data_IF_997204260164
#
_entry.id   IF_997204260164
#
_cell.length_a   1.000
_cell.length_b   1.000
_cell.length_c   1.000
_cell.angle_alpha   90.00
_cell.angle_beta   90.00
_cell.angle_gamma   90.00
#
_symmetry.space_group_name_H-M   'P 1'
#
loop_
_entity.id
_entity.type
_entity.pdbx_description
1 polymer ?
#
# COMPACT_ATOMS: atom_id res chain seq x y z
N UNK A 1 10.92 -1.69 -21.95
CA UNK A 1 10.68 -1.62 -21.07
C UNK A 1 8.98 -1.88 -21.15
N UNK A 2 8.02 -2.78 -21.08
CA UNK A 2 7.13 -3.03 -20.96
C UNK A 2 6.71 -2.84 -19.21
N UNK A 3 5.71 -1.45 -18.74
CA UNK A 3 5.58 -1.47 -17.79
C UNK A 3 4.45 -2.47 -17.04
N UNK A 4 4.48 -2.89 -15.92
CA UNK A 4 3.17 -3.95 -15.17
C UNK A 4 2.17 -3.22 -15.31
N UNK A 5 1.76 -1.67 -15.41
CA UNK A 5 1.10 -0.67 -15.69
C UNK A 5 -0.26 -1.18 -17.44
N UNK A 6 0.86 -2.01 -17.96
CA UNK A 6 -0.29 -1.37 -19.50
C UNK A 6 -0.72 -3.23 -19.36
N UNK A 7 -0.56 -4.37 -18.27
CA UNK A 7 -1.61 -5.32 -18.40
C UNK A 7 -2.56 -5.43 -17.30
N UNK A 8 -2.64 -3.85 -16.91
CA UNK A 8 -4.24 -4.37 -16.00
C UNK A 8 -5.65 -3.55 -17.32
N UNK A 9 -6.51 -4.92 -17.21
CA UNK A 9 -7.72 -4.43 -18.31
C UNK A 9 -7.78 -2.69 -17.73
N UNK A 10 -8.21 -2.09 -19.19
CA UNK A 10 -8.17 -0.60 -19.24
C UNK A 10 -9.60 -0.28 -18.69
N UNK A 11 -10.03 0.01 -17.29
CA UNK A 11 -10.46 0.61 -16.37
C UNK A 11 -10.14 0.10 -14.92
N UNK A 12 -9.39 -0.60 -14.43
CA UNK A 12 -8.90 -0.66 -13.01
C UNK A 12 -7.39 0.14 -12.35
N UNK A 13 -8.14 1.19 -11.61
CA UNK A 13 -7.11 1.96 -10.93
C UNK A 13 -6.02 0.97 -10.04
N UNK A 14 -4.83 0.83 -10.18
CA UNK A 14 -3.74 0.11 -9.42
C UNK A 14 -3.86 0.91 -7.71
N UNK A 15 -3.78 0.11 -6.79
CA UNK A 15 -4.34 0.85 -4.99
C UNK A 15 -2.53 0.79 -4.76
N UNK A 16 -2.13 2.08 -3.74
CA UNK A 16 -0.75 1.67 -2.86
C UNK A 16 -2.07 2.51 -1.55
N UNK A 17 -1.19 1.67 -0.58
CA UNK A 17 -1.77 1.66 0.76
C UNK A 17 -1.15 2.18 1.87
N UNK A 18 -1.66 3.22 2.47
CA UNK A 18 -0.54 3.63 3.74
C UNK A 18 -1.17 3.48 5.02
N UNK A 19 -0.22 2.29 6.04
CA UNK A 19 -1.24 1.95 6.63
C UNK A 19 -0.75 2.40 8.01
N UNK A 20 -1.04 2.44 9.43
CA UNK A 20 -0.74 2.96 11.00
C UNK A 20 -1.92 2.59 11.48
N UNK A 21 -1.48 2.61 13.14
CA UNK A 21 -2.43 2.77 14.14
C UNK A 21 -3.22 4.11 14.34
N UNK A 22 -2.64 4.93 14.45
CA UNK A 22 -2.75 6.49 14.13
C UNK A 22 -2.37 7.53 12.93
N UNK A 23 -3.43 7.24 11.61
CA UNK A 23 -3.18 8.18 10.72
C UNK A 23 -4.05 9.52 9.93
N UNK A 24 -4.82 9.83 11.18
CA UNK A 24 -5.36 10.98 10.48
C UNK A 24 -4.74 11.84 10.90
N UNK A 25 -4.47 13.54 10.06
CA UNK A 25 -3.10 14.10 9.66
C UNK A 25 -2.08 13.83 9.58
N UNK A 26 -1.45 12.28 8.79
CA UNK A 26 -0.38 12.30 8.07
C UNK A 26 -0.94 12.69 6.34
N UNK A 27 0.32 13.70 6.10
CA UNK A 27 0.25 14.08 4.81
C UNK A 27 0.79 12.76 3.85
N UNK A 28 1.07 12.03 4.11
CA UNK A 28 1.62 10.96 2.84
C UNK A 28 0.68 10.70 2.00
N UNK A 29 -0.34 10.25 2.16
CA UNK A 29 -1.37 10.08 1.05
C UNK A 29 -2.07 11.63 0.19
N UNK A 30 -1.66 12.39 0.62
CA UNK A 30 -1.56 13.84 -0.12
C UNK A 30 -0.25 13.63 -0.94
N UNK A 31 0.83 13.29 -0.34
CA UNK A 31 2.41 13.65 -1.28
C UNK A 31 1.91 12.69 -2.14
N UNK A 32 1.71 11.40 -2.24
CA UNK A 32 1.49 10.25 -3.05
C UNK A 32 0.80 10.21 -4.15
N UNK A 33 -0.70 10.88 -3.72
CA UNK A 33 -1.42 11.08 -4.63
C UNK A 33 -1.02 12.86 -5.90
N UNK A 34 -0.10 13.59 -4.91
CA UNK A 34 0.49 14.50 -6.19
C UNK A 34 1.68 13.91 -6.85
N UNK A 35 2.39 12.94 -6.30
CA UNK A 35 3.43 12.05 -7.03
C UNK A 35 2.86 11.26 -8.40
N UNK A 36 1.64 10.55 -8.22
CA UNK A 36 1.06 9.38 -8.67
C UNK A 36 0.90 11.04 -10.15
N UNK A 37 -0.09 11.96 -9.83
CA UNK A 37 -0.56 12.97 -11.13
C UNK A 37 0.66 13.45 -11.53
N UNK A 38 1.87 13.81 -11.06
CA UNK A 38 3.09 14.66 -11.66
C UNK A 38 3.39 13.37 -12.64
N UNK A 39 3.78 12.20 -12.49
CA UNK A 39 3.95 11.10 -13.11
C UNK A 39 2.80 10.28 -14.39
N UNK A 40 1.38 10.92 -14.31
CA UNK A 40 0.53 10.71 -15.54
C UNK A 40 -0.07 9.06 -14.97
N UNK A 41 0.09 8.66 -13.69
CA UNK A 41 -0.25 6.92 -13.51
C UNK A 41 -1.66 7.36 -13.38
N UNK A 42 -2.42 6.28 -13.34
CA UNK A 42 -3.91 6.36 -13.32
C UNK A 42 -4.04 5.32 -11.56
N UNK A 43 -3.19 5.91 -10.96
CA UNK A 43 -3.29 5.10 -9.34
C UNK A 43 -3.91 6.03 -8.58
N UNK A 44 -4.40 4.84 -7.43
CA UNK A 44 -4.88 5.20 -6.20
C UNK A 44 -3.85 5.41 -4.58
N UNK A 45 -4.06 6.41 -4.18
CA UNK A 45 -3.26 6.17 -3.14
C UNK A 45 -4.51 6.30 -1.85
N UNK A 46 -4.49 5.35 -0.72
CA UNK A 46 -5.43 5.42 0.27
C UNK A 46 -4.24 4.80 1.18
N UNK A 47 -5.36 5.37 2.49
CA UNK A 47 -4.89 5.41 3.69
C UNK A 47 -5.62 4.94 4.51
N UNK A 48 -5.20 3.60 5.45
CA UNK A 48 -6.09 2.63 6.45
C UNK A 48 -5.65 2.81 7.52
N UNK A 49 -6.05 2.68 8.73
CA UNK A 49 -6.28 2.84 10.39
C UNK A 49 -6.29 1.27 10.72
N UNK A 50 -5.52 0.50 11.46
CA UNK A 50 -5.56 -1.01 12.05
C UNK A 50 -4.78 -0.54 12.64
N UNK A 51 -5.32 -1.70 13.77
CA UNK A 51 -4.13 -2.29 14.91
C UNK A 51 -3.06 -3.06 14.50
N UNK A 52 -2.55 -3.06 15.35
CA UNK A 52 -1.04 -4.20 14.89
C UNK A 52 -1.38 -5.38 14.76
N UNK A 53 -2.16 -5.95 15.70
CA UNK A 53 -2.47 -7.48 15.67
C UNK A 53 -3.42 -7.76 14.48
N UNK A 54 -4.08 -6.92 13.68
CA UNK A 54 -4.96 -7.27 12.63
C UNK A 54 -4.18 -7.05 10.74
N UNK A 55 -2.45 -6.73 11.44
CA UNK A 55 -1.64 -6.79 10.22
C UNK A 55 -1.55 -8.09 9.09
N UNK A 56 -1.45 -8.83 9.92
CA UNK A 56 -1.77 -10.35 9.00
C UNK A 56 -2.75 -10.50 7.87
N UNK A 57 -3.80 -10.50 9.06
CA UNK A 57 -5.22 -10.90 7.99
C UNK A 57 -5.52 -9.19 6.99
N UNK A 58 -4.87 -8.32 7.26
CA UNK A 58 -5.13 -7.11 6.39
C UNK A 58 -3.62 -7.25 4.96
N UNK A 59 -2.65 -7.74 5.52
CA UNK A 59 -1.76 -7.77 4.63
C UNK A 59 -1.98 -9.09 3.23
N UNK A 60 -2.83 -10.63 4.07
CA UNK A 60 -3.35 -11.21 3.06
C UNK A 60 -4.61 -10.94 2.07
N UNK A 61 -5.34 -9.92 2.96
CA UNK A 61 -6.33 -9.24 2.02
C UNK A 61 -5.89 -8.46 1.01
N UNK A 62 -4.95 -7.72 1.76
CA UNK A 62 -4.26 -7.02 0.00
C UNK A 62 -3.39 -7.84 -0.75
N UNK A 63 -3.20 -8.62 -0.24
CA UNK A 63 -2.31 -10.19 -1.66
C UNK A 63 -3.39 -10.00 -2.44
N UNK A 64 -4.71 -10.81 -2.10
CA UNK A 64 -5.94 -11.47 -2.51
C UNK A 64 -6.60 -10.02 -3.89
N UNK A 65 -6.65 -8.41 -2.85
CA UNK A 65 -7.27 -7.62 -3.49
C UNK A 65 -6.12 -7.11 -4.76
N UNK A 66 -5.11 -7.53 -4.96
CA UNK A 66 -4.22 -7.13 -5.84
C UNK A 66 -3.29 -5.66 -5.43
N UNK A 67 -3.34 -5.07 -4.06
CA UNK A 67 -3.10 -4.01 -3.85
C UNK A 67 -1.15 -3.71 -4.21
N UNK A 68 -0.79 -2.66 -4.93
CA UNK A 68 0.10 -2.62 -5.86
C UNK A 68 1.88 -2.55 -4.64
N UNK A 69 1.26 -1.98 -3.36
CA UNK A 69 2.35 -1.61 -2.65
C UNK A 69 1.50 -1.08 -1.87
N UNK A 70 2.15 -1.21 -0.79
CA UNK A 70 1.88 -1.11 1.11
C UNK A 70 2.91 -0.47 1.61
N UNK A 71 2.82 0.48 2.16
CA UNK A 71 3.70 2.20 3.52
C UNK A 71 3.20 1.47 4.65
N UNK A 72 4.19 1.23 5.38
CA UNK A 72 3.91 1.60 6.88
C UNK A 72 4.39 2.48 7.66
N UNK A 73 3.28 2.69 8.32
CA UNK A 73 3.94 4.09 9.22
C UNK A 73 4.69 3.57 10.29
N UNK A 74 5.43 4.44 11.47
CA UNK A 74 6.88 3.43 12.25
C UNK A 74 5.83 2.75 13.35
N UNK A 75 4.56 2.78 13.40
CA UNK A 75 3.94 2.59 14.29
C UNK A 75 3.43 0.53 14.40
N UNK A 76 3.55 0.40 12.82
CA UNK A 76 3.43 -1.02 12.10
C UNK A 76 4.39 -1.84 11.62
N UNK A 77 5.66 -0.73 11.70
CA UNK A 77 6.84 -1.59 11.05
C UNK A 77 7.86 -2.79 11.40
N UNK A 78 7.56 -2.85 12.93
CA UNK A 78 8.11 -4.02 13.41
C UNK A 78 7.39 -5.29 13.19
N UNK A 79 5.73 -5.07 13.17
CA UNK A 79 5.14 -6.07 12.92
C UNK A 79 4.84 -6.51 11.53
N UNK A 80 5.51 -5.35 10.60
CA UNK A 80 5.20 -5.64 9.49
C UNK A 80 6.97 -6.57 8.80
N UNK A 81 7.53 -6.26 9.35
CA UNK A 81 9.11 -6.45 9.05
C UNK A 81 9.02 -7.82 9.88
N UNK A 82 8.35 -8.30 10.94
CA UNK A 82 8.00 -9.90 10.80
C UNK A 82 7.04 -10.54 10.19
N UNK A 83 6.24 -9.87 9.38
CA UNK A 83 5.23 -10.55 8.77
C UNK A 83 5.36 -10.67 7.35
N UNK A 84 6.55 -9.72 6.69
CA UNK A 84 7.38 -9.69 5.32
C UNK A 84 8.54 -10.17 5.49
N UNK A 85 8.84 -10.77 6.19
CA UNK A 85 10.73 -11.30 6.24
C UNK A 85 10.73 -12.74 5.33
N UNK A 86 11.45 -12.48 4.48
CA UNK A 86 11.28 -13.46 3.36
C UNK A 86 11.79 -14.97 4.53
N UNK A 87 10.94 -15.63 3.72
CA UNK A 87 10.51 -17.27 4.33
C UNK A 87 12.66 -17.68 4.13
N UNK A 88 13.53 -17.74 5.16
CA UNK A 88 14.65 -18.24 4.79
C UNK A 88 14.43 -19.51 3.76
N UNK A 89 15.38 -18.96 2.89
CA UNK A 89 15.66 -20.12 1.67
C UNK A 89 17.18 -20.30 1.53
#
# INVERSE_FOLDING_TARGET
>A
MRSMADSLPGAMQPIVCCLGERVAGKPTQFLLERAIAVNELDWRAITIQLAAHDLPIAIAGMKVMRFMGLRFFPSLQPEAAQQLAPEDG
#
